data_IF_115284899573
#
_entry.id   IF_115284899573
#
_cell.length_a   1.000
_cell.length_b   1.000
_cell.length_c   1.000
_cell.angle_alpha   90.00
_cell.angle_beta   90.00
_cell.angle_gamma   90.00
#
_symmetry.space_group_name_H-M   'P 1'
#
loop_
_entity.id
_entity.type
_entity.pdbx_description
1 polymer ?
#
# COMPACT_ATOMS: atom_id res chain seq x y z
N UNK A 1 -6.51 8.25 -7.62
CA UNK A 1 -7.81 7.88 -6.95
C UNK A 1 -9.37 8.00 -8.50
N UNK A 2 -9.05 9.50 -8.59
CA UNK A 2 -10.37 10.17 -9.49
C UNK A 2 -10.51 9.30 -10.85
N UNK A 3 -9.05 9.46 -10.97
CA UNK A 3 -8.91 8.97 -12.63
C UNK A 3 -8.91 7.40 -12.75
N UNK A 4 -8.89 6.23 -11.63
CA UNK A 4 -9.34 5.25 -11.52
C UNK A 4 -10.49 4.70 -11.50
N UNK A 5 -11.19 5.64 -10.96
CA UNK A 5 -12.65 5.12 -10.52
C UNK A 5 -13.66 5.97 -11.97
N UNK A 6 -13.21 6.68 -12.65
CA UNK A 6 -14.11 7.61 -13.65
C UNK A 6 -13.12 6.28 -15.11
N UNK A 7 -11.80 5.40 -14.74
CA UNK A 7 -11.31 4.93 -15.86
C UNK A 7 -12.64 4.19 -16.51
N UNK A 8 -12.19 3.24 -17.59
CA UNK A 8 -13.30 2.41 -18.42
C UNK A 8 -13.12 0.55 -17.71
N UNK A 9 -12.08 0.53 -16.35
CA UNK A 9 -12.00 -0.55 -15.30
C UNK A 9 -12.64 0.11 -13.72
N UNK A 10 -13.42 1.19 -13.69
CA UNK A 10 -13.01 2.17 -12.36
C UNK A 10 -14.37 1.58 -11.71
N UNK A 11 -15.48 0.70 -12.12
CA UNK A 11 -16.52 -0.16 -11.30
C UNK A 11 -15.73 -1.66 -11.01
N UNK A 12 -14.48 -1.61 -11.52
CA UNK A 12 -14.36 -3.36 -11.38
C UNK A 12 -13.85 -3.82 -9.92
N UNK A 13 -13.52 -2.31 -9.04
CA UNK A 13 -12.51 -2.25 -7.84
C UNK A 13 -14.29 -2.02 -6.90
N UNK A 14 -13.86 -2.68 -5.69
CA UNK A 14 -14.60 -2.10 -4.56
C UNK A 14 -14.03 -0.84 -3.94
N UNK A 15 -14.87 -0.06 -3.62
CA UNK A 15 -15.05 1.49 -2.93
C UNK A 15 -14.28 1.72 -1.66
N UNK A 16 -14.94 0.27 -0.95
CA UNK A 16 -13.99 0.07 0.00
C UNK A 16 -12.63 -0.11 0.45
N UNK A 17 -12.06 -0.69 -0.67
CA UNK A 17 -10.77 -1.07 -1.24
C UNK A 17 -9.75 0.05 -1.14
N UNK A 18 -10.85 1.53 -1.77
CA UNK A 18 -9.63 2.26 -1.29
C UNK A 18 -9.62 3.03 -0.19
N UNK A 19 -8.32 3.01 -0.05
CA UNK A 19 -8.11 4.03 1.37
C UNK A 19 -6.69 5.37 0.46
N UNK A 20 -6.83 6.47 1.20
CA UNK A 20 -6.35 7.88 0.67
C UNK A 20 -6.37 8.49 1.51
N UNK A 21 -5.08 9.12 1.77
CA UNK A 21 -5.22 10.01 2.93
C UNK A 21 -5.35 12.06 2.38
N UNK A 22 -5.32 12.89 3.30
CA UNK A 22 -5.91 14.13 2.36
C UNK A 22 -4.33 14.80 2.02
N UNK A 23 -3.22 14.47 2.48
CA UNK A 23 -1.66 14.51 2.77
C UNK A 23 -1.20 13.99 1.83
N UNK A 24 0.28 14.29 1.37
CA UNK A 24 1.54 13.48 0.37
C UNK A 24 2.68 13.93 1.13
N UNK A 25 3.06 12.90 1.09
CA UNK A 25 4.54 12.47 1.59
C UNK A 25 5.66 13.29 1.13
N UNK A 26 5.48 14.08 -0.40
CA UNK A 26 6.16 15.19 -0.75
C UNK A 26 7.39 14.95 -1.25
N UNK A 27 7.74 13.49 -1.84
CA UNK A 27 8.76 13.16 -1.96
C UNK A 27 10.15 12.56 -0.90
N UNK A 28 9.31 12.84 0.55
CA UNK A 28 10.34 12.61 1.48
C UNK A 28 9.82 11.45 2.05
N UNK A 29 10.49 10.48 2.19
CA UNK A 29 10.41 9.13 2.94
C UNK A 29 10.26 8.96 4.35
N UNK A 30 10.72 10.23 5.00
CA UNK A 30 11.36 9.88 6.42
C UNK A 30 9.03 10.83 6.75
N UNK A 31 8.65 11.14 5.81
CA UNK A 31 7.06 11.49 5.94
C UNK A 31 6.35 10.40 5.80
N UNK A 32 6.35 9.78 4.93
CA UNK A 32 6.06 9.04 4.28
C UNK A 32 5.98 7.90 5.37
N UNK A 33 6.61 7.34 5.75
CA UNK A 33 7.23 6.41 7.01
C UNK A 33 6.57 6.92 8.19
N UNK A 34 6.97 7.78 8.84
CA UNK A 34 6.84 8.25 10.54
C UNK A 34 5.67 9.06 10.86
N UNK A 35 5.62 9.76 9.70
CA UNK A 35 4.25 10.61 10.08
C UNK A 35 2.69 9.97 9.13
N UNK A 36 2.41 10.92 8.13
CA UNK A 36 1.51 10.88 6.88
C UNK A 36 1.26 9.30 6.78
N UNK A 37 2.15 8.48 6.63
CA UNK A 37 1.90 7.03 5.93
C UNK A 37 1.45 6.43 7.51
N UNK A 38 1.91 6.51 8.73
CA UNK A 38 1.97 6.11 9.99
C UNK A 38 0.11 6.21 10.45
N UNK A 39 -0.27 7.74 10.25
CA UNK A 39 -1.62 8.42 10.50
C UNK A 39 -2.90 7.08 9.19
N UNK A 40 -2.10 6.71 8.06
CA UNK A 40 -3.22 5.86 7.17
C UNK A 40 -2.46 4.65 7.38
N UNK A 41 -1.60 3.86 8.15
CA UNK A 41 -1.45 2.47 7.48
C UNK A 41 -2.37 1.41 8.63
N UNK A 42 -2.78 1.49 9.40
CA UNK A 42 -3.90 1.16 10.38
C UNK A 42 -5.32 0.80 9.92
N UNK A 43 -5.58 1.86 9.13
CA UNK A 43 -6.67 1.94 7.93
C UNK A 43 -6.51 1.02 6.74
N UNK A 44 -5.06 0.84 6.41
CA UNK A 44 -4.91 -0.14 5.35
C UNK A 44 -5.07 -1.72 5.72
N UNK A 45 -4.02 -2.11 6.90
CA UNK A 45 -4.13 -2.91 7.52
C UNK A 45 -5.60 -3.60 7.72
N UNK A 46 -6.51 -2.87 8.02
CA UNK A 46 -8.18 -3.41 8.72
C UNK A 46 -8.43 -3.53 6.87
N UNK A 47 -8.37 -2.85 6.15
CA UNK A 47 -8.81 -3.31 4.96
C UNK A 47 -8.05 -5.06 4.25
N UNK A 48 -6.83 -4.85 4.29
CA UNK A 48 -5.78 -5.85 4.27
C UNK A 48 -6.42 -7.53 5.03
N UNK A 49 -6.90 -6.81 6.42
CA UNK A 49 -7.50 -8.08 7.33
C UNK A 49 -8.50 -8.53 6.96
N UNK A 50 -9.69 -7.68 6.34
CA UNK A 50 -11.24 -8.22 5.56
C UNK A 50 -10.83 -8.67 4.89
N UNK A 51 -9.82 -8.46 3.85
CA UNK A 51 -9.83 -9.28 2.16
C UNK A 51 -8.97 -10.63 2.49
N UNK A 52 -8.01 -10.77 3.79
CA UNK A 52 -7.47 -11.54 4.40
C UNK A 52 -8.23 -13.10 4.68
N UNK A 53 -9.20 -12.24 5.62
CA UNK A 53 -10.41 -13.15 6.19
C UNK A 53 -11.44 -13.61 4.91
N UNK A 54 -11.59 -13.09 3.90
CA UNK A 54 -12.37 -13.48 2.99
C UNK A 54 -11.59 -14.25 1.91
N UNK A 55 -10.79 -14.89 2.10
CA UNK A 55 -9.90 -15.91 1.41
C UNK A 55 -9.69 -17.38 2.59
N UNK A 56 -9.98 -18.56 1.98
CA UNK A 56 -9.69 -20.09 2.54
C UNK A 56 -8.53 -19.79 2.67
N UNK A 57 -7.73 -19.97 1.88
CA UNK A 57 -6.21 -19.78 2.36
C UNK A 57 -5.46 -18.91 1.29
N UNK A 58 -5.26 -18.08 2.66
CA UNK A 58 -3.94 -16.99 1.71
C UNK A 58 -2.88 -17.34 1.71
N UNK A 59 -2.47 -17.32 0.58
CA UNK A 59 -0.76 -17.55 0.04
C UNK A 59 0.42 -16.50 0.09
N UNK A 60 -0.22 -15.71 0.25
CA UNK A 60 0.96 -13.97 0.12
C UNK A 60 0.65 -13.09 -0.46
N UNK A 61 1.52 -12.07 -0.37
CA UNK A 61 1.02 -10.69 -0.69
C UNK A 61 2.05 -10.20 -1.91
N UNK A 62 1.90 -9.06 -2.94
CA UNK A 62 1.99 -8.41 -3.64
C UNK A 62 1.96 -6.91 -3.45
N UNK A 63 3.37 -6.28 -3.15
CA UNK A 63 3.16 -4.97 -2.92
C UNK A 63 3.72 -4.13 -4.56
N UNK A 64 3.02 -3.19 -5.07
CA UNK A 64 3.37 -2.48 -6.37
C UNK A 64 4.52 -1.24 -5.56
N UNK A 65 5.26 -0.75 -5.75
CA UNK A 65 4.96 0.75 -5.42
C UNK A 65 6.79 1.39 -6.19
N UNK A 66 7.21 2.94 -5.71
CA UNK A 66 8.26 3.49 -6.13
C UNK A 66 9.10 3.28 -5.24
N UNK A 67 10.37 3.29 -5.35
CA UNK A 67 11.58 3.76 -4.97
C UNK A 67 12.16 4.83 -4.42
N UNK A 68 11.78 5.67 -5.36
CA UNK A 68 12.32 7.18 -5.41
C UNK A 68 11.63 8.36 -4.80
N UNK A 69 10.00 7.75 -4.70
CA UNK A 69 8.73 8.75 -4.19
C UNK A 69 8.89 8.59 -2.57
N UNK A 70 8.08 9.91 -1.94
CA UNK A 70 8.02 9.68 -0.61
C UNK A 70 7.08 8.44 -0.14
N UNK A 71 5.54 8.80 -0.78
CA UNK A 71 4.65 7.78 -0.33
C UNK A 71 4.73 6.28 -0.58
N UNK A 72 5.55 5.76 -1.70
CA UNK A 72 5.72 4.53 -2.78
C UNK A 72 6.46 4.20 -1.51
N UNK A 73 8.10 5.13 -1.02
CA UNK A 73 9.10 4.56 -0.54
C UNK A 73 9.27 4.12 0.98
N UNK A 74 8.28 5.35 1.86
CA UNK A 74 7.99 5.39 3.18
C UNK A 74 6.93 4.52 3.88
N UNK A 75 6.19 4.88 2.88
CA UNK A 75 4.56 4.10 3.43
C UNK A 75 4.31 2.64 3.05
N UNK A 76 5.44 2.60 1.82
CA UNK A 76 5.48 0.93 1.54
C UNK A 76 6.74 0.57 2.29
N UNK A 77 7.26 0.41 2.75
CA UNK A 77 8.83 -0.33 3.89
C UNK A 77 7.85 -0.40 5.49
N UNK A 78 6.99 0.55 5.47
CA UNK A 78 5.84 0.64 6.92
C UNK A 78 4.87 -0.71 6.87
N UNK A 79 4.66 -0.58 5.37
CA UNK A 79 3.32 -1.56 5.28
C UNK A 79 3.82 -2.45 5.10
N UNK A 80 4.85 -2.59 4.78
CA UNK A 80 5.33 -4.61 4.57
C UNK A 80 5.94 -4.94 5.93
N UNK A 81 6.48 -3.82 6.73
CA UNK A 81 6.96 -4.42 8.32
C UNK A 81 5.49 -4.89 8.95
N UNK A 82 4.85 -4.02 8.83
CA UNK A 82 2.95 -4.37 9.60
C UNK A 82 2.64 -6.01 8.82
N UNK A 83 2.60 -6.08 7.99
CA UNK A 83 1.96 -7.16 6.84
C UNK A 83 2.96 -8.19 7.53
N UNK A 84 4.68 -8.46 7.60
CA UNK A 84 5.35 -9.29 8.07
C UNK A 84 5.03 -9.37 9.60
N UNK A 85 4.74 -8.71 10.84
CA UNK A 85 4.62 -8.80 11.67
C UNK A 85 3.12 -9.38 11.90
N UNK A 86 1.95 -9.12 11.34
CA UNK A 86 0.77 -10.39 11.21
C UNK A 86 0.74 -11.08 10.50
N UNK A 87 1.18 -11.11 9.61
CA UNK A 87 1.36 -12.57 8.14
C UNK A 87 2.84 -13.44 8.13
N UNK A 88 3.33 -13.82 9.03
CA UNK A 88 4.91 -14.00 9.26
C UNK A 88 5.45 -15.21 7.85
N UNK A 89 4.22 -16.09 8.06
CA UNK A 89 4.57 -17.68 7.08
C UNK A 89 4.12 -17.15 5.66
N UNK A 90 3.47 -15.84 5.30
CA UNK A 90 3.29 -15.46 3.50
C UNK A 90 3.90 -14.77 3.18
N UNK A 91 4.01 -15.44 2.15
CA UNK A 91 4.79 -14.94 0.73
C UNK A 91 4.76 -13.32 0.76
N UNK A 92 5.67 -13.06 0.58
CA UNK A 92 5.80 -11.42 0.11
C UNK A 92 6.70 -11.09 -0.83
N UNK A 93 5.94 -10.93 -2.23
CA UNK A 93 6.50 -10.30 -3.10
C UNK A 93 6.42 -8.91 -3.84
N UNK A 94 7.45 -7.88 -3.59
CA UNK A 94 8.13 -6.55 -3.99
C UNK A 94 8.13 -6.59 -5.67
N UNK A 95 6.87 -5.67 -6.03
CA UNK A 95 7.70 -5.01 -7.48
C UNK A 95 7.96 -3.45 -7.75
N UNK A 96 9.48 -3.48 -7.50
CA UNK A 96 9.35 -2.33 -6.94
C UNK A 96 10.10 -1.41 -8.16
N UNK A 97 9.53 0.01 -9.21
CA UNK A 97 10.23 0.82 -9.39
C UNK A 97 11.32 1.54 -8.74
N UNK A 98 13.01 1.36 -9.54
CA UNK A 98 13.86 2.12 -8.98
C UNK A 98 13.93 3.16 -10.07
N UNK A 99 14.67 4.85 -9.54
CA UNK A 99 14.59 5.41 -10.00
C UNK A 99 15.65 5.79 -11.24
N UNK A 100 15.95 6.08 -12.49
CA UNK A 100 16.73 6.47 -13.44
C UNK A 100 17.25 7.75 -13.45
N UNK A 101 18.50 8.13 -13.59
CA UNK A 101 18.89 9.48 -13.37
C UNK A 101 18.80 10.32 -14.53
N UNK A 102 18.06 9.72 -16.08
CA UNK A 102 17.78 9.98 -17.25
C UNK A 102 16.65 11.00 -17.13
#
# INVERSE_FOLDING_TARGET
MDSVRSGPYGQLFRPDNFVFGQSGAGNNWAKGHYTEGAELVDSVMDVIRKEAEGCDCLQGFQLTHSLGGGTGSGMGTLLLSKIREEFPDRIMNTFSVVPSPK
#
